data_IF_361826979583
#
_entry.id   IF_361826979583
#
_cell.length_a   1.000
_cell.length_b   1.000
_cell.length_c   1.000
_cell.angle_alpha   90.00
_cell.angle_beta   90.00
_cell.angle_gamma   90.00
#
_symmetry.space_group_name_H-M   'P 1'
#
loop_
_entity.id
_entity.type
_entity.pdbx_description
1 polymer ?
#
# COMPACT_ATOMS: atom_id res chain seq x y z
N UNK A 1 -6.78 30.44 -8.53
CA UNK A 1 -5.93 30.07 -7.76
C UNK A 1 -6.34 28.82 -7.01
N UNK A 2 -6.87 27.57 -7.29
CA UNK A 2 -7.42 26.60 -6.70
C UNK A 2 -6.57 26.47 -5.12
N UNK A 3 -7.23 26.72 -4.56
CA UNK A 3 -6.85 25.56 -2.97
C UNK A 3 -7.79 24.34 -2.93
N UNK A 4 -6.44 23.54 -3.02
CA UNK A 4 -6.80 21.70 -3.20
C UNK A 4 -7.07 21.47 -1.08
N UNK A 5 -7.89 21.69 -1.23
CA UNK A 5 -8.46 22.02 0.21
C UNK A 5 -8.77 20.51 1.70
N UNK A 6 -7.69 19.26 0.51
CA UNK A 6 -7.77 18.48 1.61
C UNK A 6 -6.23 18.04 2.45
N UNK A 7 -6.99 18.01 3.82
CA UNK A 7 -5.33 17.69 4.84
C UNK A 7 -5.12 16.22 4.27
N UNK A 8 -4.22 15.75 4.96
CA UNK A 8 -3.31 14.37 4.98
C UNK A 8 -4.60 13.41 5.12
N UNK A 9 -5.28 13.75 6.56
CA UNK A 9 -5.94 13.04 7.44
C UNK A 9 -7.46 12.95 6.47
N UNK A 10 -7.97 14.22 6.04
CA UNK A 10 -8.92 13.98 5.08
C UNK A 10 -9.14 12.96 4.19
N UNK A 11 -7.84 12.82 3.25
CA UNK A 11 -7.71 11.61 2.71
C UNK A 11 -7.51 9.91 2.66
N UNK A 12 -6.90 10.28 3.85
CA UNK A 12 -6.64 8.59 4.56
C UNK A 12 -7.34 7.91 4.42
N UNK A 13 -8.36 7.86 4.94
CA UNK A 13 -9.72 6.83 4.26
C UNK A 13 -9.80 6.41 3.13
N UNK A 14 -9.72 7.82 1.82
CA UNK A 14 -9.50 7.40 0.64
C UNK A 14 -8.73 6.44 0.34
N UNK A 15 -7.60 6.74 0.69
CA UNK A 15 -6.31 6.23 0.46
C UNK A 15 -6.42 4.60 0.70
N UNK A 16 -6.69 4.55 1.56
CA UNK A 16 -7.72 3.37 2.50
C UNK A 16 -8.47 2.12 1.48
N UNK A 17 -10.04 2.97 1.10
CA UNK A 17 -10.47 2.52 0.06
C UNK A 17 -9.87 2.16 -0.79
N UNK A 18 -9.26 3.21 -1.73
CA UNK A 18 -8.50 2.58 -2.96
C UNK A 18 -7.84 1.29 -2.87
N UNK A 19 -7.00 1.16 -1.76
CA UNK A 19 -5.98 -0.32 -1.55
C UNK A 19 -7.08 -1.14 -1.38
N UNK A 20 -8.49 -1.04 -0.69
CA UNK A 20 -9.24 -2.17 -0.67
C UNK A 20 -10.10 -2.43 -2.16
N UNK A 21 -9.89 -1.67 -3.25
CA UNK A 21 -10.39 -1.05 -4.30
C UNK A 21 -9.67 -2.19 -5.10
N UNK A 22 -8.15 -2.17 -5.27
CA UNK A 22 -7.34 -2.63 -5.96
C UNK A 22 -7.44 -4.36 -5.30
N UNK A 23 -7.51 -4.72 -4.31
CA UNK A 23 -7.92 -6.05 -4.19
C UNK A 23 -9.38 -6.51 -4.35
N UNK A 24 -10.50 -6.03 -4.64
CA UNK A 24 -11.48 -5.98 -5.32
C UNK A 24 -11.26 -6.40 -7.14
N UNK A 25 -10.22 -5.32 -7.59
CA UNK A 25 -9.89 -5.73 -8.79
C UNK A 25 -9.20 -6.72 -9.34
N UNK A 26 -8.18 -6.97 -8.43
CA UNK A 26 -7.49 -8.51 -8.39
C UNK A 26 -8.25 -9.59 -8.43
N UNK A 27 -9.41 -9.57 -7.42
CA UNK A 27 -10.31 -10.68 -7.24
C UNK A 27 -11.31 -10.93 -8.49
N UNK A 28 -11.91 -9.59 -9.14
CA UNK A 28 -12.38 -9.86 -9.96
C UNK A 28 -11.58 -10.81 -11.34
N UNK A 29 -10.19 -9.81 -11.72
CA UNK A 29 -9.58 -10.59 -12.54
C UNK A 29 -8.96 -11.96 -12.10
N UNK A 30 -8.79 -12.62 -10.99
CA UNK A 30 -8.49 -13.69 -10.73
C UNK A 30 -9.79 -14.42 -11.12
N UNK A 31 -11.46 -14.29 -10.91
CA UNK A 31 -12.78 -14.85 -11.02
C UNK A 31 -12.45 -15.46 -12.65
N UNK A 32 -11.52 -14.27 -13.59
CA UNK A 32 -11.80 -14.51 -15.33
C UNK A 32 -10.28 -15.37 -15.65
N UNK A 33 -9.60 -16.32 -14.35
CA UNK A 33 -8.90 -17.39 -15.20
C UNK A 33 -8.98 -18.52 -15.43
N UNK A 34 -8.56 -19.26 -16.35
CA UNK A 34 -8.90 -20.21 -16.53
C UNK A 34 -7.49 -21.58 -16.61
N UNK A 35 -8.12 -22.57 -16.73
CA UNK A 35 -6.95 -23.40 -16.67
C UNK A 35 -6.45 -23.86 -15.28
N UNK A 36 -4.69 -24.67 -15.43
CA UNK A 36 -4.19 -25.32 -14.18
C UNK A 36 -4.29 -24.10 -12.98
N UNK A 37 -4.17 -22.54 -13.58
CA UNK A 37 -3.64 -21.95 -12.37
C UNK A 37 -4.39 -20.96 -11.47
N UNK A 38 -5.70 -21.79 -12.07
CA UNK A 38 -7.11 -20.61 -11.76
C UNK A 38 -7.21 -20.63 -10.38
N UNK A 39 -7.27 -22.06 -9.69
CA UNK A 39 -7.32 -22.21 -7.99
C UNK A 39 -6.23 -21.04 -7.54
N UNK A 40 -4.90 -21.12 -7.57
CA UNK A 40 -4.06 -20.68 -7.23
C UNK A 40 -4.43 -19.14 -7.70
N UNK A 41 -4.49 -18.45 -8.61
CA UNK A 41 -4.88 -17.08 -8.74
C UNK A 41 -6.25 -16.92 -7.85
N UNK A 42 -6.98 -16.96 -7.74
CA UNK A 42 -8.31 -17.04 -6.67
C UNK A 42 -8.14 -17.56 -5.35
N UNK A 43 -7.06 -18.29 -5.02
CA UNK A 43 -6.43 -18.32 -3.31
C UNK A 43 -6.00 -17.11 -3.21
N UNK A 44 -4.83 -16.50 -4.24
CA UNK A 44 -4.00 -15.46 -4.00
C UNK A 44 -4.95 -13.72 -4.17
N UNK A 45 -5.71 -14.01 -4.76
CA UNK A 45 -6.66 -12.87 -4.57
C UNK A 45 -7.45 -12.42 -3.66
N UNK A 46 -7.80 -13.62 -2.83
CA UNK A 46 -8.80 -13.94 -1.55
C UNK A 46 -7.49 -13.52 -0.38
N UNK A 47 -6.62 -13.96 -0.20
CA UNK A 47 -5.61 -13.42 0.91
C UNK A 47 -5.10 -12.09 0.86
N UNK A 48 -5.11 -11.34 -0.58
CA UNK A 48 -4.41 -10.11 -0.87
C UNK A 48 -5.94 -9.10 0.11
N UNK A 49 -7.51 -10.11 -0.40
CA UNK A 49 -8.63 -9.16 -0.02
C UNK A 49 -8.19 -8.79 1.36
N UNK A 50 -8.77 -10.43 1.78
CA UNK A 50 -8.77 -10.28 3.33
C UNK A 50 -7.67 -9.79 4.40
N UNK A 51 -6.37 -10.27 3.58
CA UNK A 51 -5.13 -9.33 4.22
C UNK A 51 -5.51 -7.92 4.27
N UNK A 52 -5.54 -6.97 3.22
CA UNK A 52 -6.10 -5.47 3.34
C UNK A 52 -7.13 -5.20 4.15
N UNK A 53 -8.39 -5.89 3.57
CA UNK A 53 -9.63 -5.65 4.56
C UNK A 53 -9.15 -5.87 6.00
N UNK A 54 -8.58 -6.43 6.63
CA UNK A 54 -8.10 -6.94 8.18
C UNK A 54 -7.12 -5.85 8.46
N UNK A 55 -5.89 -5.65 7.83
CA UNK A 55 -5.33 -4.67 8.10
C UNK A 55 -5.69 -3.43 8.22
N UNK A 56 -6.58 -2.41 7.12
CA UNK A 56 -7.77 -1.57 7.61
C UNK A 56 -8.58 -1.80 8.31
N UNK A 57 -9.01 -2.47 8.67
CA UNK A 57 -10.11 -2.40 9.46
C UNK A 57 -9.35 -2.51 11.11
N UNK A 58 -7.99 -3.43 11.44
CA UNK A 58 -7.77 -2.94 12.51
C UNK A 58 -6.77 -1.64 12.92
N UNK A 59 -5.89 -1.18 11.90
CA UNK A 59 -5.12 0.31 11.74
C UNK A 59 -6.13 1.20 12.11
N UNK A 60 -7.17 1.93 11.08
CA UNK A 60 -8.11 2.27 11.40
C UNK A 60 -9.15 2.15 12.08
N UNK A 61 -9.48 1.18 12.53
CA UNK A 61 -10.74 0.93 13.35
C UNK A 61 -9.90 1.63 14.93
N UNK A 62 -8.73 0.91 15.60
CA UNK A 62 -8.38 1.43 16.55
C UNK A 62 -7.65 2.60 16.16
N UNK A 63 -8.22 3.89 17.13
CA UNK A 63 -7.75 5.00 17.72
C UNK A 63 -6.32 4.92 17.58
N UNK A 64 -5.76 4.59 18.33
CA UNK A 64 -4.30 4.03 19.03
C UNK A 64 -3.26 4.31 17.21
N UNK A 65 -3.96 3.08 17.02
CA UNK A 65 -3.09 2.92 15.73
C UNK A 65 -3.43 3.86 14.36
N UNK A 66 -4.40 4.18 14.43
CA UNK A 66 -5.05 5.14 12.98
C UNK A 66 -4.14 6.41 12.88
N UNK A 67 -3.31 6.99 13.99
CA UNK A 67 -2.75 8.03 13.90
C UNK A 67 -1.31 7.63 13.51
N UNK A 68 -0.75 6.79 13.78
CA UNK A 68 0.45 6.27 13.22
C UNK A 68 0.81 6.17 12.30
N UNK A 69 0.03 5.55 10.65
CA UNK A 69 0.68 6.03 9.65
C UNK A 69 0.87 7.37 8.95
N UNK A 70 -0.11 8.08 9.58
CA UNK A 70 -0.40 9.96 9.14
C UNK A 70 0.99 10.70 9.65
N UNK A 71 1.32 10.17 10.74
CA UNK A 71 2.62 10.88 11.74
C UNK A 71 3.91 10.71 10.74
N UNK A 72 4.03 9.34 10.67
CA UNK A 72 4.82 8.51 9.76
C UNK A 72 5.04 9.73 8.48
N UNK A 73 4.13 9.35 7.57
CA UNK A 73 3.96 9.73 6.05
C UNK A 73 4.10 11.21 6.36
N UNK A 74 3.64 12.22 7.40
CA UNK A 74 4.29 13.68 7.50
C UNK A 74 5.50 13.73 7.96
N UNK A 75 6.22 13.42 8.94
CA UNK A 75 7.77 12.93 9.21
C UNK A 75 8.72 12.61 7.58
N UNK A 76 8.04 11.48 7.27
CA UNK A 76 8.87 11.24 5.91
C UNK A 76 8.92 12.40 4.54
N UNK A 77 7.49 13.11 4.69
CA UNK A 77 6.87 14.19 3.81
C UNK A 77 8.40 15.26 3.94
N UNK A 78 8.28 15.79 4.87
CA UNK A 78 9.20 16.54 5.39
C UNK A 78 10.52 16.32 5.11
N UNK A 79 11.13 15.35 5.70
CA UNK A 79 11.98 14.80 5.49
C UNK A 79 12.64 14.81 3.55
N UNK A 80 12.18 14.59 3.09
CA UNK A 80 12.12 14.07 1.57
C UNK A 80 12.08 15.66 0.89
N UNK A 81 10.99 16.73 1.70
CA UNK A 81 10.75 18.07 0.83
C UNK A 81 12.39 18.76 1.04
N UNK A 82 12.25 18.32 2.39
CA UNK A 82 14.00 19.05 2.78
C UNK A 82 15.14 19.32 1.70
N UNK A 83 15.26 17.82 1.62
CA UNK A 83 16.50 17.17 1.13
C UNK A 83 15.91 16.33 -0.26
N UNK A 84 15.90 16.35 -1.10
CA UNK A 84 15.56 15.33 -2.70
C UNK A 84 15.81 13.85 -2.44
N UNK A 85 17.52 14.25 -2.55
CA UNK A 85 18.35 12.83 -1.86
C UNK A 85 17.70 11.78 -1.08
N UNK A 86 17.29 12.33 -0.14
CA UNK A 86 16.71 11.12 1.04
C UNK A 86 15.19 10.55 0.54
N UNK A 87 14.61 11.07 -0.35
CA UNK A 87 13.28 10.93 -0.85
C UNK A 87 13.59 9.81 -2.29
N UNK A 88 14.79 10.11 -2.83
CA UNK A 88 15.35 9.64 -3.87
C UNK A 88 16.08 8.30 -3.58
N UNK A 89 16.74 8.16 -2.22
CA UNK A 89 17.40 7.00 -1.99
C UNK A 89 16.52 6.02 -0.92
N UNK A 90 15.27 6.78 -0.46
CA UNK A 90 13.99 6.12 0.14
C UNK A 90 13.52 4.79 -1.10
N UNK A 91 13.40 5.21 -2.01
CA UNK A 91 12.49 5.47 -2.78
C UNK A 91 13.32 4.16 -3.97
N UNK A 92 14.83 4.41 -4.61
CA UNK A 92 15.88 3.63 -4.75
C UNK A 92 15.97 2.32 -3.99
N UNK A 93 16.03 2.68 -2.74
CA UNK A 93 16.30 1.50 -2.10
C UNK A 93 15.43 0.42 -1.60
N UNK A 94 14.09 0.75 -1.36
CA UNK A 94 12.93 0.45 -0.67
C UNK A 94 12.39 -0.32 -2.04
N UNK A 95 12.10 0.32 -3.07
CA UNK A 95 10.94 -0.55 -4.33
C UNK A 95 12.34 -1.12 -5.27
N UNK A 96 13.38 -0.79 -5.13
CA UNK A 96 14.47 -1.44 -6.31
C UNK A 96 15.35 -2.67 -5.42
N UNK A 97 16.61 -1.86 -4.74
CA UNK A 97 17.76 -2.17 -3.97
C UNK A 97 17.62 -3.64 -3.07
N UNK A 98 16.34 -3.02 -2.30
CA UNK A 98 15.76 -4.33 -1.36
C UNK A 98 15.30 -5.49 -1.88
N UNK A 99 14.05 -5.18 -3.00
CA UNK A 99 13.69 -6.74 -4.04
C UNK A 99 14.75 -7.41 -4.45
N UNK A 100 15.31 -6.68 -5.32
CA UNK A 100 16.50 -7.19 -5.94
C UNK A 100 17.60 -7.87 -5.45
N UNK A 101 17.88 -7.37 -4.20
CA UNK A 101 18.81 -8.07 -3.27
C UNK A 101 18.01 -9.38 -2.74
N UNK A 102 16.90 -9.22 -2.17
CA UNK A 102 16.39 -10.54 -1.78
C UNK A 102 16.50 -11.49 -2.59
N UNK A 103 16.45 -10.98 -4.17
CA UNK A 103 16.33 -12.27 -5.82
C UNK A 103 17.40 -12.81 -5.39
N UNK A 104 18.43 -11.95 -5.47
CA UNK A 104 20.06 -12.01 -6.05
C UNK A 104 20.49 -13.24 -4.72
N UNK A 105 19.91 -13.00 -3.22
CA UNK A 105 20.37 -13.75 -2.38
C UNK A 105 19.60 -15.15 -1.90
N UNK A 106 18.50 -15.17 -2.71
CA UNK A 106 17.87 -16.69 -2.75
C UNK A 106 17.89 -17.94 -3.76
N UNK A 107 18.64 -16.92 -4.99
CA UNK A 107 18.90 -17.31 -6.05
C UNK A 107 20.01 -18.21 -6.65
#
# INVERSE_FOLDING_TARGET
>A
MLRLFLKAKDIYPFTLGANIGTCITALIAALGVVGVNSGFALQIALVHLIYNVLGVTLIYGVPLLRNIPLNLSYQLSVIAAERKMYGAAYIGGLFFIMPLGIIFTTM
#
